data_IF_678660298943
#
_entry.id   IF_678660298943
#
_cell.length_a   1.000
_cell.length_b   1.000
_cell.length_c   1.000
_cell.angle_alpha   90.00
_cell.angle_beta   90.00
_cell.angle_gamma   90.00
#
_symmetry.space_group_name_H-M   'P 1'
#
loop_
_entity.id
_entity.type
_entity.pdbx_description
1 polymer ?
#
# COMPACT_ATOMS: atom_id res chain seq x y z
N UNK A 1 -5.55 3.39 -15.77
CA UNK A 1 -6.31 4.06 -14.62
C UNK A 1 -5.92 5.63 -14.49
N UNK A 2 -6.52 6.44 -14.44
CA UNK A 2 -5.72 7.61 -14.23
C UNK A 2 -6.67 8.27 -12.51
N UNK A 3 -5.72 8.91 -11.74
CA UNK A 3 -6.35 9.74 -10.79
C UNK A 3 -5.86 11.18 -11.16
N UNK A 4 -7.00 11.95 -10.80
CA UNK A 4 -6.93 13.33 -11.45
C UNK A 4 -7.16 14.75 -9.92
N UNK A 5 -6.66 15.23 -10.65
CA UNK A 5 -6.73 16.34 -9.52
C UNK A 5 -6.62 16.03 -8.04
N UNK A 6 -5.56 15.40 -8.13
CA UNK A 6 -5.47 14.67 -6.17
C UNK A 6 -5.02 16.51 -5.22
N UNK A 7 -6.07 16.62 -4.61
CA UNK A 7 -5.69 18.07 -4.21
C UNK A 7 -6.16 18.02 -2.48
N UNK A 8 -5.46 18.31 -1.27
CA UNK A 8 -5.79 18.04 -0.26
C UNK A 8 -5.02 19.27 0.76
N UNK A 9 -6.22 19.59 1.07
CA UNK A 9 -5.18 21.02 2.18
C UNK A 9 -6.06 21.06 3.74
N UNK A 10 -5.03 20.74 4.40
CA UNK A 10 -5.86 20.81 6.41
C UNK A 10 -5.12 22.16 6.75
N UNK A 11 -6.59 22.89 7.05
CA UNK A 11 -6.06 23.84 7.72
C UNK A 11 -5.26 25.06 7.19
N UNK A 12 -5.25 24.98 5.99
CA UNK A 12 -5.65 25.97 4.93
C UNK A 12 -3.71 25.92 4.48
N UNK A 13 -3.50 24.79 5.07
CA UNK A 13 -2.12 24.27 4.57
C UNK A 13 -2.39 23.21 3.56
N UNK A 14 -1.82 23.63 2.30
CA UNK A 14 -1.71 22.52 1.24
C UNK A 14 -0.88 21.06 1.52
N UNK A 15 -1.33 19.83 1.72
CA UNK A 15 -0.73 18.70 2.08
C UNK A 15 -0.30 18.09 1.12
N UNK A 16 -1.02 18.19 -0.16
CA UNK A 16 -0.95 17.05 -1.57
C UNK A 16 -1.27 18.02 -2.73
N UNK A 17 -1.00 18.00 -3.55
CA UNK A 17 -0.93 18.83 -5.02
C UNK A 17 -0.44 18.21 -5.75
N UNK A 18 -1.02 17.16 -6.83
CA UNK A 18 -1.21 16.39 -7.63
C UNK A 18 -2.06 16.45 -9.34
N UNK A 19 -1.30 17.22 -10.52
CA UNK A 19 -2.57 16.98 -11.12
C UNK A 19 -3.03 16.00 -12.09
N UNK A 20 -2.49 15.22 -12.25
CA UNK A 20 -2.53 13.75 -12.73
C UNK A 20 -1.73 12.87 -12.35
N UNK A 21 -2.38 11.27 -11.97
CA UNK A 21 -1.60 10.00 -11.69
C UNK A 21 -2.16 9.26 -12.71
N UNK A 22 -0.65 8.51 -13.42
CA UNK A 22 -1.16 7.47 -14.02
C UNK A 22 -0.90 6.19 -13.62
N UNK A 23 -1.90 5.26 -13.34
CA UNK A 23 -1.16 3.66 -13.19
C UNK A 23 -1.93 3.26 -13.74
N UNK A 24 -1.12 1.83 -14.64
CA UNK A 24 -0.88 1.21 -15.24
C UNK A 24 -1.80 -0.36 -14.35
N UNK A 25 -2.48 -1.11 -15.37
CA UNK A 25 -2.99 -2.35 -14.66
C UNK A 25 -1.71 -3.46 -14.82
N UNK A 26 -0.99 -4.51 -13.44
CA UNK A 26 -0.45 -5.28 -13.37
C UNK A 26 0.60 -4.69 -12.87
N UNK A 27 1.12 -3.31 -12.70
CA UNK A 27 2.51 -2.91 -12.23
C UNK A 27 2.09 -2.75 -10.95
N UNK A 28 3.14 -2.41 -9.66
CA UNK A 28 3.13 -1.90 -8.20
C UNK A 28 4.28 -0.83 -8.26
N UNK A 29 3.74 0.17 -7.85
CA UNK A 29 4.21 1.92 -7.78
C UNK A 29 4.34 1.64 -6.36
N UNK A 30 5.90 2.12 -5.79
CA UNK A 30 5.92 2.40 -4.58
C UNK A 30 5.88 4.00 -4.17
N UNK A 31 5.05 4.94 -3.43
CA UNK A 31 5.34 5.67 -2.91
C UNK A 31 6.26 6.15 -2.09
N UNK A 32 7.56 7.01 -2.15
CA UNK A 32 8.74 7.46 -1.12
C UNK A 32 8.42 8.70 -0.63
N UNK A 33 9.18 9.25 -0.01
CA UNK A 33 9.39 10.27 0.66
C UNK A 33 9.68 10.39 2.31
N UNK A 34 9.97 12.13 2.83
CA UNK A 34 9.97 12.22 3.91
C UNK A 34 8.74 11.91 4.82
N UNK A 35 8.34 11.83 5.94
CA UNK A 35 7.48 12.22 6.93
C UNK A 35 6.83 13.70 6.49
N UNK A 36 5.34 13.16 6.41
CA UNK A 36 5.03 14.48 5.94
C UNK A 36 4.91 14.88 4.84
N UNK A 37 5.48 14.13 3.77
CA UNK A 37 5.56 14.21 2.29
C UNK A 37 4.06 14.35 1.75
N UNK A 38 3.25 14.02 1.99
CA UNK A 38 1.69 13.83 1.75
C UNK A 38 1.46 12.30 0.98
N UNK A 39 2.52 11.05 1.22
CA UNK A 39 2.24 9.89 0.90
C UNK A 39 0.90 8.90 1.14
N UNK A 40 0.58 9.12 2.75
CA UNK A 40 -0.60 8.85 3.10
C UNK A 40 -1.93 9.64 2.44
N UNK A 41 -2.02 10.72 2.86
CA UNK A 41 -3.15 11.41 2.18
C UNK A 41 -3.08 11.15 0.48
N UNK A 42 -1.85 10.77 -0.40
CA UNK A 42 -2.28 10.31 -1.49
C UNK A 42 -2.99 8.68 -1.69
N UNK A 43 -2.67 7.92 -0.91
CA UNK A 43 -3.18 6.35 -0.57
C UNK A 43 -4.57 6.86 -0.26
N UNK A 44 -5.05 7.43 1.00
CA UNK A 44 -6.29 7.90 1.54
C UNK A 44 -7.11 8.22 -0.36
N UNK A 45 -6.87 9.54 -0.46
CA UNK A 45 -7.37 9.65 -2.01
C UNK A 45 -6.95 8.60 -3.18
N UNK A 46 -6.13 8.37 -3.02
CA UNK A 46 -6.47 6.86 -4.45
C UNK A 46 -7.38 5.90 -3.83
N UNK A 47 -7.56 5.80 -2.56
CA UNK A 47 -8.37 4.67 -1.94
C UNK A 47 -9.71 5.04 -2.19
N UNK A 48 -10.19 6.41 -2.04
CA UNK A 48 -11.62 7.12 -2.06
C UNK A 48 -11.98 7.32 -0.73
N UNK A 49 -10.81 7.30 0.55
CA UNK A 49 -11.13 7.32 1.81
C UNK A 49 -11.31 8.10 2.42
N UNK A 50 -10.83 9.38 1.31
CA UNK A 50 -10.83 11.00 1.92
C UNK A 50 -11.33 11.30 0.69
N UNK A 51 -11.92 12.94 0.52
CA UNK A 51 -12.41 13.57 0.04
C UNK A 51 -10.84 14.64 -0.66
N UNK A 52 -10.96 15.09 -1.86
CA UNK A 52 -9.96 15.47 -2.37
C UNK A 52 -10.58 17.21 -1.99
N UNK A 53 -9.82 18.07 -2.26
CA UNK A 53 -10.51 19.38 -2.11
C UNK A 53 -11.36 19.95 -3.28
N UNK A 54 -12.69 20.55 -3.88
CA UNK A 54 -13.09 20.49 -4.66
C UNK A 54 -14.23 19.80 -4.78
N UNK A 55 -14.33 18.91 -4.52
CA UNK A 55 -15.65 17.73 -4.34
C UNK A 55 -14.61 16.39 -4.55
N UNK A 56 -16.04 15.47 -4.94
CA UNK A 56 -15.75 13.86 -5.22
C UNK A 56 -14.83 13.94 -6.16
N UNK A 57 -13.70 13.32 -6.35
CA UNK A 57 -13.25 12.67 -7.51
C UNK A 57 -14.41 12.14 -8.54
N UNK A 58 -14.36 12.31 -9.40
CA UNK A 58 -15.34 11.41 -10.82
C UNK A 58 -15.24 10.31 -10.22
N UNK A 59 -16.14 9.32 -9.32
CA UNK A 59 -16.69 8.01 -9.25
C UNK A 59 -15.90 7.70 -9.98
N UNK A 60 -15.19 7.08 -9.74
CA UNK A 60 -13.92 5.94 -10.85
C UNK A 60 -15.04 4.89 -10.50
N UNK A 61 -15.54 3.86 -11.14
CA UNK A 61 -16.24 2.84 -10.73
C UNK A 61 -15.56 1.63 -10.35
N UNK A 62 -14.16 1.99 -9.80
CA UNK A 62 -13.18 1.04 -10.17
C UNK A 62 -13.47 0.21 -8.61
N UNK A 63 -12.97 -0.64 -8.71
CA UNK A 63 -12.98 -1.79 -7.23
C UNK A 63 -11.69 -1.59 -6.53
N UNK A 64 -12.00 -0.93 -5.22
CA UNK A 64 -10.32 -0.56 -4.65
C UNK A 64 -10.59 -1.13 -3.11
N UNK A 65 -9.08 -1.68 -3.22
CA UNK A 65 -8.84 -2.63 -1.71
C UNK A 65 -7.81 -1.68 -1.04
N UNK A 66 -8.09 -1.33 0.19
CA UNK A 66 -7.48 -0.41 1.26
C UNK A 66 -6.75 -0.96 2.52
N UNK A 67 -5.73 -1.51 2.75
CA UNK A 67 -4.61 -1.48 3.75
C UNK A 67 -4.48 -0.11 4.57
N UNK A 68 -4.84 0.52 5.43
CA UNK A 68 -4.26 1.45 6.12
C UNK A 68 -3.49 0.76 7.23
N UNK A 69 -2.42 2.18 7.20
CA UNK A 69 -1.21 1.81 7.94
C UNK A 69 -1.20 1.07 9.47
N UNK A 70 -2.43 1.61 9.81
CA UNK A 70 -2.62 0.94 11.62
C UNK A 70 -3.84 0.12 11.19
N UNK A 71 -3.25 -1.69 10.96
CA UNK A 71 -3.95 -2.35 10.62
C UNK A 71 -4.82 -2.76 12.14
N UNK A 72 -6.26 -3.21 11.76
CA UNK A 72 -7.37 -3.51 12.69
C UNK A 72 -7.63 -4.92 12.95
N UNK A 73 -7.86 -5.66 13.69
CA UNK A 73 -8.55 -6.41 14.26
C UNK A 73 -9.85 -6.65 14.96
N UNK A 74 -10.82 -7.50 14.56
CA UNK A 74 -12.47 -7.27 14.94
C UNK A 74 -12.30 -8.66 15.83
N UNK A 75 -13.03 -8.26 17.17
CA UNK A 75 -13.10 -9.20 18.24
C UNK A 75 -13.78 -10.34 17.62
N UNK A 76 -13.00 -11.34 16.84
CA UNK A 76 -13.47 -12.38 16.24
C UNK A 76 -12.13 -13.76 16.59
N UNK A 77 -12.33 -14.86 15.93
CA UNK A 77 -10.99 -15.42 15.08
C UNK A 77 -10.49 -14.78 14.28
N UNK A 78 -9.24 -15.29 14.11
CA UNK A 78 -8.22 -14.81 13.01
C UNK A 78 -9.06 -15.15 11.92
N UNK A 79 -9.59 -16.51 11.65
CA UNK A 79 -10.51 -16.92 10.30
C UNK A 79 -11.66 -16.27 10.00
N UNK A 80 -12.03 -16.13 11.40
CA UNK A 80 -13.31 -15.14 10.87
C UNK A 80 -13.34 -13.41 10.32
N UNK A 81 -12.18 -12.96 10.56
CA UNK A 81 -11.33 -11.89 10.23
C UNK A 81 -11.60 -11.38 8.74
N UNK A 82 -10.59 -12.98 8.44
CA UNK A 82 -10.68 -12.99 6.48
C UNK A 82 -11.81 -13.22 5.95
N UNK A 83 -12.73 -13.95 6.60
CA UNK A 83 -14.13 -13.96 6.47
C UNK A 83 -15.22 -12.87 6.00
N UNK A 84 -14.88 -11.84 6.59
CA UNK A 84 -15.25 -10.79 6.34
C UNK A 84 -15.55 -9.92 5.08
N UNK A 85 -14.57 -10.33 4.45
CA UNK A 85 -14.32 -9.86 3.13
C UNK A 85 -14.40 -10.48 2.42
N UNK A 86 -14.39 -11.97 2.01
CA UNK A 86 -15.19 -13.25 0.99
C UNK A 86 -15.35 -13.97 2.08
N UNK A 87 -15.87 -15.12 1.41
CA UNK A 87 -16.80 -16.48 2.31
C UNK A 87 -15.44 -17.64 1.48
N UNK A 88 -14.91 -17.61 0.95
CA UNK A 88 -14.27 -18.44 0.05
C UNK A 88 -13.09 -19.31 0.72
N UNK A 89 -13.36 -20.67 1.79
CA UNK A 89 -12.60 -20.77 2.67
C UNK A 89 -11.24 -21.57 2.49
N UNK A 90 -11.17 -22.10 1.20
CA UNK A 90 -10.05 -23.11 0.26
C UNK A 90 -9.24 -21.24 0.30
N UNK A 91 -9.31 -20.91 -0.39
CA UNK A 91 -8.87 -18.69 -0.54
C UNK A 91 -8.22 -18.68 0.95
N UNK A 92 -8.97 -18.78 1.59
CA UNK A 92 -8.54 -17.73 2.79
C UNK A 92 -7.80 -18.91 3.79
N UNK A 93 -7.37 -20.49 3.36
CA UNK A 93 -6.53 -21.22 3.94
C UNK A 93 -5.20 -21.06 3.40
N UNK A 94 -4.95 -21.16 1.81
CA UNK A 94 -3.96 -20.58 1.00
C UNK A 94 -3.38 -19.26 1.84
N UNK A 95 -4.66 -18.54 2.17
CA UNK A 95 -3.85 -16.75 2.23
C UNK A 95 -2.94 -17.01 3.86
N UNK A 96 -3.66 -18.14 4.50
CA UNK A 96 -2.71 -18.40 6.22
C UNK A 96 -1.85 -19.17 6.15
N UNK A 97 -1.89 -20.09 5.05
CA UNK A 97 -0.50 -21.04 4.44
C UNK A 97 0.64 -19.82 4.21
N UNK A 98 0.11 -18.73 3.30
CA UNK A 98 1.31 -18.35 2.80
C UNK A 98 1.94 -17.26 3.77
N UNK A 99 1.02 -16.96 4.88
CA UNK A 99 1.49 -15.56 5.75
C UNK A 99 1.84 -16.32 6.77
N UNK A 100 1.94 -17.94 6.97
CA UNK A 100 2.85 -18.63 8.32
C UNK A 100 1.32 -17.98 9.46
N UNK A 101 0.27 -17.97 9.02
CA UNK A 101 -0.61 -18.10 10.07
C UNK A 101 -1.88 -19.64 10.29
N UNK A 102 -1.22 -20.22 10.19
CA UNK A 102 -2.19 -21.37 9.91
C UNK A 102 -2.70 -21.52 11.52
N UNK A 103 -1.34 -21.80 12.42
CA UNK A 103 -1.62 -21.82 13.99
C UNK A 103 -2.58 -20.74 14.45
N UNK A 104 -2.91 -20.30 13.87
CA UNK A 104 -3.35 -19.00 14.50
C UNK A 104 -4.78 -18.92 14.32
N UNK A 105 -5.37 -19.42 13.52
CA UNK A 105 -6.75 -19.57 12.67
C UNK A 105 -7.20 -19.04 13.42
N UNK A 106 -7.90 -20.07 14.61
CA UNK A 106 -8.90 -19.93 15.64
C UNK A 106 -8.26 -19.04 17.04
N UNK A 107 -7.32 -18.57 16.83
CA UNK A 107 -6.85 -17.57 17.86
C UNK A 107 -8.09 -16.43 17.93
N UNK A 108 -8.24 -16.02 18.87
CA UNK A 108 -9.23 -14.83 19.38
C UNK A 108 -8.16 -13.72 18.87
N UNK A 109 -7.93 -12.36 17.33
CA UNK A 109 -7.59 -11.91 16.72
C UNK A 109 -6.87 -10.91 17.69
N UNK A 110 -7.39 -10.28 18.67
CA UNK A 110 -7.33 -9.74 19.72
C UNK A 110 -5.61 -9.67 20.25
N UNK A 111 -5.72 -10.99 20.44
CA UNK A 111 -4.58 -11.19 21.07
C UNK A 111 -3.10 -11.64 20.05
N UNK A 112 -3.72 -11.25 18.95
CA UNK A 112 -2.02 -10.92 17.85
C UNK A 112 -1.00 -10.37 18.04
N UNK A 113 -0.12 -10.50 18.27
CA UNK A 113 1.06 -9.58 17.88
C UNK A 113 0.88 -8.08 16.68
N UNK A 114 1.51 -6.93 16.96
CA UNK A 114 1.26 -6.18 15.59
C UNK A 114 1.56 -6.67 14.22
N UNK A 115 2.66 -7.81 14.09
CA UNK A 115 3.15 -8.26 13.05
C UNK A 115 2.20 -9.01 12.47
N UNK A 116 1.62 -10.09 13.33
CA UNK A 116 0.51 -11.38 12.97
C UNK A 116 -0.92 -10.08 12.81
N UNK A 117 -1.57 -9.66 13.27
CA UNK A 117 -2.54 -8.25 12.66
C UNK A 117 -2.55 -7.77 11.52
N UNK A 118 -1.32 -7.45 11.20
CA UNK A 118 -0.78 -6.66 9.67
C UNK A 118 -1.08 -7.74 8.73
N UNK A 119 -0.50 -8.83 9.29
CA UNK A 119 -0.15 -10.37 8.15
C UNK A 119 -2.13 -10.79 8.02
N UNK A 120 -2.37 -10.67 9.16
CA UNK A 120 -3.93 -11.03 9.13
C UNK A 120 -5.17 -9.84 8.14
N UNK A 121 -4.43 -8.64 8.46
CA UNK A 121 -5.43 -7.87 7.09
C UNK A 121 -5.27 -7.34 6.17
N UNK A 122 -3.70 -7.81 6.10
CA UNK A 122 -3.29 -8.28 4.54
C UNK A 122 -4.14 -8.95 4.01
N UNK A 123 -4.13 -10.54 4.41
CA UNK A 123 -4.32 -11.32 4.17
C UNK A 123 -6.51 -11.41 3.81
N UNK A 124 -6.89 -11.18 5.08
CA UNK A 124 -8.40 -9.98 4.76
C UNK A 124 -8.16 -9.34 3.69
N UNK A 125 -7.70 -8.19 3.19
CA UNK A 125 -7.92 -7.76 2.22
C UNK A 125 -7.97 -8.60 0.79
N UNK A 126 -6.92 -9.32 0.40
CA UNK A 126 -6.61 -10.25 -0.29
C UNK A 126 -7.60 -11.43 -0.65
N UNK A 127 -8.71 -11.60 0.19
CA UNK A 127 -9.97 -12.22 0.14
C UNK A 127 -10.84 -11.90 -0.93
N UNK A 128 -10.71 -10.60 -1.56
CA UNK A 128 -11.73 -10.07 -2.58
C UNK A 128 -10.26 -9.64 -3.77
N UNK A 129 -10.93 -9.80 -5.26
CA UNK A 129 -10.49 -9.01 -6.49
C UNK A 129 -10.84 -7.58 -6.54
N UNK A 130 -9.49 -6.89 -6.56
CA UNK A 130 -9.48 -5.21 -6.65
C UNK A 130 -8.86 -5.09 -8.27
N UNK A 131 -9.31 -3.77 -8.63
CA UNK A 131 -8.74 -3.47 -9.90
C UNK A 131 -7.16 -2.60 -9.64
N UNK A 132 -7.46 -1.93 -8.25
CA UNK A 132 -6.57 -0.95 -7.70
C UNK A 132 -6.34 -1.61 -6.41
N UNK A 133 -5.40 -1.47 -5.68
CA UNK A 133 -4.43 -2.18 -4.51
C UNK A 133 -4.12 -1.56 -3.60
N UNK A 134 -4.17 -0.48 -3.00
CA UNK A 134 -3.50 0.38 -1.91
C UNK A 134 -3.31 0.25 -0.54
N UNK A 135 -2.12 0.32 -0.10
CA UNK A 135 -1.25 -0.09 0.60
C UNK A 135 -0.56 0.60 1.29
N UNK A 136 -1.15 1.09 2.32
CA UNK A 136 -0.41 2.08 3.24
C UNK A 136 0.52 2.07 4.62
N UNK A 137 1.91 1.54 3.80
CA UNK A 137 2.67 0.68 5.34
C UNK A 137 2.51 -0.35 5.46
N UNK A 138 2.28 -1.45 4.93
CA UNK A 138 1.89 -2.53 5.18
C UNK A 138 2.59 -3.86 5.73
N UNK A 139 3.74 -3.21 5.89
CA UNK A 139 5.02 -3.43 6.91
C UNK A 139 5.74 -3.53 8.09
N UNK A 140 5.18 -1.99 8.27
CA UNK A 140 6.02 -1.50 9.40
C UNK A 140 5.48 -1.97 10.36
N UNK A 141 4.67 -2.96 11.25
CA UNK A 141 4.72 -4.07 12.23
C UNK A 141 5.31 -5.36 12.22
N UNK A 142 5.96 -6.19 10.28
CA UNK A 142 6.84 -7.29 10.19
C UNK A 142 7.64 -7.00 10.88
N UNK A 143 8.97 -8.13 11.07
CA UNK A 143 10.33 -8.70 10.60
C UNK A 143 10.35 -9.02 9.55
N UNK A 144 11.35 -9.12 9.08
CA UNK A 144 12.17 -9.67 7.80
C UNK A 144 11.34 -10.40 6.99
N UNK A 145 11.33 -11.56 7.70
CA UNK A 145 10.87 -12.68 7.14
C UNK A 145 9.01 -12.67 6.99
N UNK A 146 8.54 -12.29 7.51
CA UNK A 146 7.61 -11.64 7.31
C UNK A 146 6.94 -10.29 6.47
N UNK A 147 7.85 -9.98 6.23
CA UNK A 147 7.76 -8.40 5.00
C UNK A 147 8.05 -9.19 4.01
N UNK A 148 8.91 -9.76 3.32
CA UNK A 148 9.57 -10.56 2.17
C UNK A 148 8.07 -11.58 2.11
N UNK A 149 7.54 -12.36 3.05
CA UNK A 149 6.44 -12.92 2.68
C UNK A 149 5.38 -12.38 2.25
N UNK A 150 5.16 -11.01 2.88
CA UNK A 150 3.73 -10.64 2.54
C UNK A 150 4.34 -9.61 1.07
N UNK A 151 5.54 -9.30 0.44
CA UNK A 151 5.44 -9.04 -0.33
C UNK A 151 5.58 -9.68 -1.34
N UNK A 152 5.59 -10.67 -1.40
CA UNK A 152 5.53 -12.15 -2.76
C UNK A 152 4.02 -12.41 -2.63
N UNK A 153 3.03 -12.42 -1.89
CA UNK A 153 2.12 -12.52 -1.76
C UNK A 153 1.08 -11.32 -2.58
N UNK A 154 1.96 -10.17 -2.18
CA UNK A 154 0.97 -8.80 -2.96
C UNK A 154 1.75 -9.22 -4.32
N UNK A 155 3.09 -9.46 -4.80
CA UNK A 155 3.40 -10.02 -6.23
C UNK A 155 2.62 -11.18 -7.11
N UNK A 156 2.64 -11.89 -6.53
CA UNK A 156 1.59 -13.23 -6.44
C UNK A 156 -0.07 -12.59 -7.08
N UNK A 157 -0.93 -12.15 -5.87
CA UNK A 157 -2.04 -11.00 -6.32
C UNK A 157 -2.06 -10.25 -7.39
N UNK A 158 -1.11 -9.47 -7.66
CA UNK A 158 -0.87 -8.69 -8.81
C UNK A 158 -1.16 -9.56 -10.02
N UNK A 159 -0.26 -10.65 -10.26
CA UNK A 159 -0.39 -11.49 -11.12
C UNK A 159 -1.51 -12.19 -11.37
N UNK A 160 -1.62 -12.61 -10.56
CA UNK A 160 -3.39 -13.02 -10.78
C UNK A 160 -4.58 -12.45 -11.04
N UNK A 161 -4.14 -11.36 -10.50
CA UNK A 161 -5.67 -10.36 -11.26
C UNK A 161 -5.19 -9.52 -12.16
N UNK A 162 -4.13 -9.43 -12.62
CA UNK A 162 -3.94 -7.94 -13.14
C UNK A 162 -3.79 -6.30 -12.70
N UNK A 163 -4.15 -6.37 -11.37
CA UNK A 163 -4.58 -5.27 -11.04
C UNK A 163 -3.43 -4.27 -10.35
N UNK A 164 -3.52 -3.06 -10.54
CA UNK A 164 -2.56 -2.12 -10.17
C UNK A 164 -2.77 -1.80 -8.33
N UNK A 165 -1.30 -1.83 -8.71
CA UNK A 165 -0.99 -2.20 -6.80
C UNK A 165 -0.08 -0.56 -6.85
N UNK A 166 -0.57 0.18 -5.39
CA UNK A 166 0.03 1.65 -4.89
C UNK A 166 0.19 1.19 -3.67
N UNK A 167 1.51 0.90 -3.19
CA UNK A 167 2.04 0.93 -1.69
C UNK A 167 2.94 2.36 -1.62
N UNK A 168 2.44 2.19 0.14
CA UNK A 168 3.62 3.30 0.66
C UNK A 168 4.33 3.24 1.59
N UNK A 169 5.79 3.18 1.23
CA UNK A 169 6.91 2.99 2.07
C UNK A 169 7.51 3.98 2.45
N UNK A 170 8.06 3.69 3.49
CA UNK A 170 9.97 4.66 4.08
C UNK A 170 10.77 3.90 3.30
N UNK A 171 10.48 2.01 3.40
CA UNK A 171 11.94 1.34 3.24
C UNK A 171 11.95 1.89 1.77
N UNK A 172 13.33 2.21 1.29
CA UNK A 172 13.73 2.24 0.28
C UNK A 172 14.16 0.58 -0.04
N UNK A 173 14.83 -0.14 0.34
CA UNK A 173 14.79 -1.44 -0.02
C UNK A 173 14.16 -2.25 -0.41
N UNK A 174 12.91 -1.90 0.17
CA UNK A 174 11.44 -2.97 0.14
C UNK A 174 10.87 -2.52 -1.01
N UNK A 175 11.11 -0.53 -1.66
CA UNK A 175 10.40 -0.27 -3.01
C UNK A 175 11.44 -0.64 -4.40
N UNK A 176 12.93 -0.87 -3.72
CA UNK A 176 13.57 -1.75 -4.42
C UNK A 176 13.13 -3.21 -5.42
N UNK A 177 12.89 -4.12 -4.26
CA UNK A 177 12.21 -5.61 -4.21
C UNK A 177 11.15 -5.51 -5.16
N UNK A 178 9.99 -4.70 -4.43
CA UNK A 178 9.06 -4.65 -4.82
C UNK A 178 8.47 -4.05 -6.45
N UNK A 179 8.95 -2.80 -6.33
CA UNK A 179 7.99 -1.81 -7.23
C UNK A 179 8.21 -2.28 -8.94
N UNK A 180 7.42 -1.83 -10.01
CA UNK A 180 7.48 -1.72 -11.33
C UNK A 180 8.00 -0.29 -11.62
N UNK A 181 7.53 0.83 -10.77
CA UNK A 181 8.12 1.77 -10.84
C UNK A 181 7.88 2.90 -9.43
N UNK A 182 8.77 3.67 -8.97
CA UNK A 182 9.09 4.60 -7.77
C UNK A 182 8.54 5.90 -8.21
N UNK A 183 7.64 6.61 -7.02
CA UNK A 183 7.15 7.60 -7.15
C UNK A 183 7.66 8.59 -5.93
N UNK A 184 8.55 9.42 -5.94
CA UNK A 184 9.29 9.89 -5.12
C UNK A 184 8.41 11.69 -4.78
N UNK A 185 7.51 11.43 -3.62
CA UNK A 185 6.63 12.62 -2.83
C UNK A 185 7.51 13.43 -2.12
N UNK A 186 7.30 15.03 -2.16
CA UNK A 186 8.21 16.03 -1.19
C UNK A 186 7.31 16.80 -1.42
N UNK A 187 7.31 17.43 0.03
CA UNK A 187 6.18 18.84 0.39
C UNK A 187 4.64 18.77 -0.63
N UNK A 188 4.33 17.73 -0.33
CA UNK A 188 2.95 17.57 -0.97
C UNK A 188 3.30 17.19 -2.53
N UNK A 189 4.17 17.07 -3.54
CA UNK A 189 4.51 17.21 -4.63
C UNK A 189 5.17 16.01 -5.32
N UNK A 190 4.52 15.50 -6.31
CA UNK A 190 5.59 14.28 -7.33
C UNK A 190 6.86 14.82 -7.86
N UNK A 191 8.02 14.68 -7.17
CA UNK A 191 8.97 15.27 -7.69
C UNK A 191 9.80 14.71 -8.57
N UNK A 192 9.69 13.11 -8.82
CA UNK A 192 10.17 12.14 -9.58
C UNK A 192 9.61 10.69 -9.95
N UNK A 193 9.54 10.24 -10.55
CA UNK A 193 9.46 8.96 -11.20
C UNK A 193 10.09 8.37 -12.28
N UNK A 194 10.27 6.99 -11.78
CA UNK A 194 10.85 5.75 -12.54
C UNK A 194 10.87 4.81 -11.96
N UNK A 195 11.76 3.79 -12.88
CA UNK A 195 12.06 2.21 -12.20
C UNK A 195 12.98 2.51 -11.17
N UNK A 196 12.70 1.88 -10.41
CA UNK A 196 13.85 1.57 -9.11
C UNK A 196 15.01 1.94 -9.03
N UNK A 197 15.89 1.11 -10.23
CA UNK A 197 17.13 1.56 -10.53
C UNK A 197 17.37 2.97 -11.05
N UNK A 198 16.13 3.62 -11.76
CA UNK A 198 16.94 4.92 -12.22
C UNK A 198 16.43 5.62 -10.98
N UNK A 199 15.15 5.66 -10.46
CA UNK A 199 15.64 6.84 -9.38
C UNK A 199 16.13 6.34 -7.77
N UNK A 200 16.52 5.40 -7.93
CA UNK A 200 17.33 5.15 -6.57
C UNK A 200 18.84 4.98 -6.91
N UNK A 201 19.69 3.92 -7.62
CA UNK A 201 20.64 4.30 -8.17
C UNK A 201 21.49 5.66 -8.87
N UNK A 202 20.31 6.37 -9.58
CA UNK A 202 20.87 7.36 -10.65
C UNK A 202 19.97 8.27 -10.88
N UNK A 203 19.31 8.76 -10.03
CA UNK A 203 18.49 9.92 -9.92
C UNK A 203 19.24 11.45 -10.23
N UNK A 204 18.47 12.04 -11.30
CA UNK A 204 19.36 13.25 -11.38
C UNK A 204 18.89 14.07 -11.05
N UNK A 205 17.88 14.35 -9.99
CA UNK A 205 17.03 15.06 -8.95
C UNK A 205 17.72 15.26 -7.99
N UNK A 206 17.85 16.65 -7.60
CA UNK A 206 19.06 16.37 -6.15
C UNK A 206 18.35 16.17 -4.96
N UNK A 207 17.31 16.44 -4.91
CA UNK A 207 16.01 16.32 -3.81
C UNK A 207 15.84 15.07 -3.23
N UNK A 208 15.63 14.26 -4.63
CA UNK A 208 15.53 13.04 -4.75
C UNK A 208 16.82 12.20 -4.22
N UNK A 209 18.01 12.61 -4.85
CA UNK A 209 19.10 11.87 -4.35
C UNK A 209 19.61 12.10 -2.61
N UNK A 210 19.44 13.29 -2.14
CA UNK A 210 19.90 13.21 -0.98
C UNK A 210 19.22 12.50 0.07
N UNK A 211 17.87 12.42 -0.21
CA UNK A 211 16.37 11.97 0.44
C UNK A 211 17.03 10.27 0.31
N UNK A 212 17.80 9.77 -0.87
CA UNK A 212 18.27 8.43 -1.02
C UNK A 212 19.64 7.97 0.08
N UNK A 213 20.35 9.03 -0.21
CA UNK A 213 21.55 8.87 0.91
C UNK A 213 21.51 9.04 2.45
N UNK A 214 19.82 9.34 2.86
CA UNK A 214 19.63 9.53 3.78
C UNK A 214 18.91 8.20 4.68
N UNK A 215 18.41 8.48 3.93
CA UNK A 215 17.50 6.72 4.29
C UNK A 215 17.78 5.44 3.64
N UNK A 216 19.00 5.06 2.72
CA UNK A 216 19.33 4.01 2.20
C UNK A 216 20.55 3.08 3.26
N UNK A 217 20.72 4.11 4.43
CA UNK A 217 21.73 3.89 5.73
C UNK A 217 20.96 3.18 6.63
#
# INVERSE_FOLDING_TARGET
MMLRNLRKSYNGRCVLELDDLSLEKGKIYAVIGANGSGKSTLAKLAAGVLEHDGGRAEKTDLSVGYMPQKSYAFRMSLRKNMLINGDDAQRAQELLRALKLENLSEAKAKRLSGGETARMALARLLMRDYELLVLDEPSSAMDIESTLLAEKLIRDYRDRTGCAVLIVTHSINQAERIADEVLFLSEGRLIERGSPEKLIKHSENEITRRFIEFYSK
#
